data_IF_429307832515
#
_entry.id   IF_429307832515
#
_cell.length_a   1.000
_cell.length_b   1.000
_cell.length_c   1.000
_cell.angle_alpha   90.00
_cell.angle_beta   90.00
_cell.angle_gamma   90.00
#
_symmetry.space_group_name_H-M   'P 1'
#
loop_
_entity.id
_entity.type
_entity.pdbx_description
1 polymer ?
#
# COMPACT_ATOMS: atom_id res chain seq x y z
N UNK A 1 13.75 -7.05 0.28
CA UNK A 1 13.19 -5.82 0.65
C UNK A 1 13.69 -4.40 -0.30
N UNK A 2 12.99 -3.81 -1.33
CA UNK A 2 12.71 -3.66 -2.84
C UNK A 2 12.76 -1.93 -2.40
N UNK A 3 13.40 -1.53 -2.65
CA UNK A 3 13.73 0.09 -3.07
C UNK A 3 13.41 -0.07 -4.07
N UNK A 4 12.18 0.98 -4.78
CA UNK A 4 11.70 1.06 -6.06
C UNK A 4 11.71 2.86 -6.37
N UNK A 5 12.54 3.25 -7.39
CA UNK A 5 12.19 4.57 -8.18
C UNK A 5 10.95 4.41 -9.36
N UNK A 6 10.38 5.48 -8.64
CA UNK A 6 9.27 6.55 -9.39
C UNK A 6 9.66 7.16 -10.62
N UNK A 7 8.81 7.06 -11.96
CA UNK A 7 8.58 8.10 -12.89
C UNK A 7 8.49 9.27 -12.17
N UNK A 8 9.40 10.03 -12.18
CA UNK A 8 9.15 11.86 -11.51
C UNK A 8 10.17 11.83 -10.30
N UNK A 9 11.00 10.64 -9.87
CA UNK A 9 11.74 10.93 -8.91
C UNK A 9 11.46 10.52 -7.60
N UNK A 10 10.67 10.13 -7.13
CA UNK A 10 10.05 9.80 -5.87
C UNK A 10 10.64 8.32 -5.39
N UNK A 11 11.27 7.96 -4.12
CA UNK A 11 11.84 7.07 -3.99
C UNK A 11 10.27 6.40 -3.11
N UNK A 12 9.93 5.03 -3.36
CA UNK A 12 8.89 4.08 -2.12
C UNK A 12 9.46 2.66 -1.80
N UNK A 13 9.24 2.54 -0.57
CA UNK A 13 9.51 1.47 -0.23
C UNK A 13 8.36 0.69 0.25
N UNK A 14 8.56 -0.48 -0.97
CA UNK A 14 7.23 -1.49 -0.23
C UNK A 14 7.52 -2.85 0.16
N UNK A 15 6.63 -3.68 0.50
CA UNK A 15 6.51 -5.20 0.57
C UNK A 15 4.92 -5.94 0.53
N UNK A 16 4.80 -6.39 0.05
CA UNK A 16 3.86 -7.65 -0.03
C UNK A 16 3.99 -8.88 0.76
N UNK A 17 2.75 -9.40 0.70
CA UNK A 17 2.29 -10.46 1.61
C UNK A 17 0.90 -11.48 0.93
N UNK A 18 1.69 -12.65 0.34
CA UNK A 18 -0.01 -13.39 -0.10
C UNK A 18 -0.33 -14.08 0.76
N UNK A 19 -1.39 -14.34 0.82
CA UNK A 19 -2.72 -15.02 1.54
C UNK A 19 -3.39 -16.00 0.72
N UNK A 20 -3.62 -17.06 1.04
CA UNK A 20 -4.26 -18.48 -0.28
C UNK A 20 -6.18 -18.15 0.37
N UNK A 21 -6.16 -17.61 1.46
CA UNK A 21 -7.60 -17.78 2.21
C UNK A 21 -8.03 -15.86 2.23
N UNK A 22 -9.33 -15.46 1.89
CA UNK A 22 -9.87 -14.41 2.22
C UNK A 22 -10.15 -14.16 3.76
N UNK A 23 -10.34 -15.09 4.63
CA UNK A 23 -10.83 -14.31 5.53
C UNK A 23 -9.39 -14.08 6.73
N UNK A 24 -8.26 -14.89 6.24
CA UNK A 24 -6.78 -14.44 7.11
C UNK A 24 -6.12 -12.98 6.36
N UNK A 25 -6.49 -13.03 4.85
CA UNK A 25 -6.09 -11.63 4.33
C UNK A 25 -6.72 -10.26 4.90
N UNK A 26 -8.36 -10.69 5.29
CA UNK A 26 -9.06 -9.65 5.76
C UNK A 26 -8.59 -9.40 7.31
N UNK A 27 -8.14 -10.11 7.87
CA UNK A 27 -7.89 -10.16 9.25
C UNK A 27 -6.10 -9.38 9.58
N UNK A 28 -5.87 -9.42 8.59
CA UNK A 28 -4.31 -9.25 8.61
C UNK A 28 -4.35 -7.49 8.20
N UNK A 29 -5.35 -7.87 6.83
CA UNK A 29 -5.72 -6.16 6.78
C UNK A 29 -6.30 -4.92 7.99
N UNK A 30 -6.95 -5.91 8.35
CA UNK A 30 -7.87 -4.86 9.90
C UNK A 30 -6.48 -4.95 10.91
N UNK A 31 -5.96 -5.32 11.30
CA UNK A 31 -4.62 -5.41 12.20
C UNK A 31 -3.52 -4.02 11.56
N UNK A 32 -3.77 -3.73 10.31
CA UNK A 32 -3.00 -3.28 9.27
C UNK A 32 -3.27 -2.17 10.01
N UNK A 33 -4.81 -1.95 9.26
CA UNK A 33 -5.24 -0.60 9.02
C UNK A 33 -5.50 0.17 10.71
N UNK A 34 -5.72 -1.01 11.75
CA UNK A 34 -5.52 -0.32 13.28
C UNK A 34 -4.04 0.14 13.99
N UNK A 35 -2.71 -0.44 13.22
CA UNK A 35 -1.69 0.30 13.40
C UNK A 35 -1.66 1.24 12.99
N UNK A 36 -1.66 1.32 11.38
CA UNK A 36 -1.60 2.65 10.44
C UNK A 36 -2.15 3.52 10.45
N UNK A 37 -3.59 3.41 11.30
CA UNK A 37 -4.49 4.97 11.61
C UNK A 37 -3.64 5.95 12.25
N UNK A 38 -2.77 6.35 13.08
CA UNK A 38 -2.09 6.70 13.57
C UNK A 38 -0.25 7.22 12.85
N UNK A 39 -0.01 5.80 11.71
CA UNK A 39 1.36 6.29 11.40
C UNK A 39 0.98 7.05 9.66
N UNK A 40 0.80 8.28 9.79
CA UNK A 40 1.41 8.98 8.65
C UNK A 40 1.29 8.27 7.00
N UNK A 41 2.30 8.94 5.98
CA UNK A 41 1.94 8.89 4.60
C UNK A 41 2.06 7.30 4.04
N UNK A 42 1.99 6.10 5.10
CA UNK A 42 2.02 4.88 5.19
C UNK A 42 0.67 4.40 3.93
N UNK A 43 0.59 3.79 3.55
CA UNK A 43 -0.61 3.16 2.59
C UNK A 43 -0.66 1.56 2.10
N UNK A 44 -1.60 0.95 2.46
CA UNK A 44 -2.13 -0.37 2.59
C UNK A 44 -2.96 -0.69 1.29
N UNK A 45 -3.02 -1.51 0.82
CA UNK A 45 -3.60 -2.04 -0.49
C UNK A 45 -4.32 -3.51 -0.41
N UNK A 46 -5.15 -3.70 -0.66
CA UNK A 46 -6.00 -5.00 -1.01
C UNK A 46 -5.80 -6.10 -2.31
N UNK A 47 -5.45 -6.71 -2.76
CA UNK A 47 -5.91 -6.83 -4.16
C UNK A 47 -5.84 -8.58 -4.40
N UNK A 48 -6.82 -9.22 -5.58
CA UNK A 48 -7.00 -10.51 -5.99
C UNK A 48 -6.28 -10.92 -6.88
N UNK A 49 -5.28 -12.23 -6.81
CA UNK A 49 -4.45 -12.44 -8.30
C UNK A 49 -5.78 -13.24 -8.66
N UNK A 50 -5.65 -13.25 -10.43
CA UNK A 50 -6.52 -14.64 -11.12
C UNK A 50 -6.28 -15.32 -10.43
N UNK A 51 -5.15 -15.95 -9.92
CA UNK A 51 -5.60 -17.46 -9.49
C UNK A 51 -6.28 -17.43 -8.14
N UNK A 52 -6.85 -16.72 -7.40
CA UNK A 52 -7.48 -17.11 -6.29
C UNK A 52 -6.69 -15.99 -5.36
N UNK A 53 -5.43 -15.86 -4.81
CA UNK A 53 -4.78 -15.20 -4.17
C UNK A 53 -4.91 -13.61 -3.79
N UNK A 54 -4.95 -13.70 -2.57
CA UNK A 54 -4.94 -12.50 -1.87
C UNK A 54 -3.85 -11.85 -1.95
N UNK A 55 -3.42 -10.38 -2.25
CA UNK A 55 -2.27 -9.82 -2.10
C UNK A 55 -2.25 -8.44 -0.97
N UNK A 56 -1.41 -8.86 0.19
CA UNK A 56 -1.60 -7.29 1.08
C UNK A 56 -0.36 -6.67 0.64
N UNK A 57 -0.36 -5.27 0.02
CA UNK A 57 1.20 -4.40 -0.28
C UNK A 57 1.43 -3.26 0.70
N UNK A 58 1.88 -3.21 1.01
CA UNK A 58 2.56 -1.81 1.98
C UNK A 58 2.93 -1.04 1.39
N UNK A 59 2.94 0.12 0.71
CA UNK A 59 3.72 1.05 0.08
C UNK A 59 4.24 2.37 1.41
N UNK A 60 5.63 2.75 1.54
CA UNK A 60 5.86 3.97 2.59
C UNK A 60 6.84 4.76 2.01
N UNK A 61 6.66 6.13 2.28
CA UNK A 61 8.05 6.72 1.63
C UNK A 61 9.34 6.78 2.07
N UNK A 62 9.56 6.38 3.29
CA UNK A 62 10.85 6.02 3.64
C UNK A 62 10.66 4.12 4.17
N UNK A 63 12.30 3.68 4.63
CA UNK A 63 12.77 2.58 4.55
C UNK A 63 12.14 2.77 6.54
N UNK A 64 12.51 3.38 7.24
CA UNK A 64 11.70 3.44 8.66
C UNK A 64 10.94 2.91 9.01
N UNK A 65 9.87 3.72 7.81
CA UNK A 65 8.21 3.56 8.33
C UNK A 65 7.92 2.20 8.10
N UNK A 66 8.44 1.66 6.67
CA UNK A 66 8.00 0.38 6.38
C UNK A 66 9.03 -0.81 7.05
N UNK A 67 9.94 -0.48 8.00
CA UNK A 67 10.26 -1.26 8.93
C UNK A 67 9.52 -1.44 10.26
N UNK A 68 9.34 -0.14 10.64
CA UNK A 68 8.44 -0.19 11.73
C UNK A 68 6.92 -0.84 11.37
N UNK A 69 6.55 -0.45 10.49
CA UNK A 69 4.70 -0.89 10.03
C UNK A 69 4.91 -2.52 9.74
N UNK A 70 6.13 -2.92 9.30
CA UNK A 70 6.47 -4.66 9.40
C UNK A 70 6.31 -4.98 10.66
N UNK A 71 7.28 -4.44 11.39
CA UNK A 71 7.11 -5.14 12.81
C UNK A 71 6.12 -4.65 13.95
N UNK A 72 5.24 -3.74 13.82
CA UNK A 72 4.09 -3.70 14.64
C UNK A 72 2.81 -4.13 14.42
N UNK A 73 2.57 -4.61 13.00
CA UNK A 73 1.61 -5.65 12.45
C UNK A 73 2.07 -6.92 12.16
N UNK A 74 1.14 -7.96 12.96
CA UNK A 74 1.38 -9.64 12.66
C UNK A 74 1.01 -10.25 11.29
N UNK A 75 1.85 -9.40 10.31
CA UNK A 75 1.18 -10.04 9.07
C UNK A 75 0.25 -11.20 8.84
N UNK A 76 1.48 -12.65 9.07
CA UNK A 76 1.43 -13.92 8.81
C UNK A 76 1.39 -13.74 7.25
N UNK A 77 1.19 -14.90 6.47
CA UNK A 77 0.91 -15.10 5.04
C UNK A 77 2.31 -15.36 4.43
N UNK A 78 2.65 -15.38 3.04
CA UNK A 78 4.11 -15.64 2.27
C UNK A 78 4.49 -14.49 2.00
N UNK A 79 5.97 -14.09 1.73
CA UNK A 79 6.50 -13.06 1.27
C UNK A 79 5.87 -12.86 -0.08
N UNK A 80 6.17 -11.88 -0.68
CA UNK A 80 5.83 -11.73 -2.06
C UNK A 80 6.54 -10.77 -2.65
N UNK A 81 7.34 -10.89 -3.48
CA UNK A 81 8.40 -10.01 -3.83
C UNK A 81 7.05 -9.24 -4.99
N UNK A 82 7.24 -7.73 -4.66
CA UNK A 82 6.62 -6.92 -5.82
C UNK A 82 7.64 -6.46 -6.93
N UNK A 83 7.47 -6.20 -8.15
CA UNK A 83 7.95 -5.84 -9.06
C UNK A 83 7.52 -4.27 -9.19
N UNK A 84 8.56 -3.75 -10.03
CA UNK A 84 8.88 -2.08 -10.63
C UNK A 84 7.16 -1.82 -11.27
N UNK A 85 6.77 -2.81 -11.89
CA UNK A 85 5.34 -2.60 -12.59
C UNK A 85 4.34 -2.30 -11.65
N UNK A 86 3.71 -3.38 -10.50
CA UNK A 86 3.20 -3.55 -9.59
C UNK A 86 3.43 -2.34 -8.62
N UNK A 87 4.40 -2.07 -8.12
CA UNK A 87 4.80 -0.50 -7.43
C UNK A 87 4.41 0.76 -8.23
N UNK A 88 4.40 0.30 -9.09
CA UNK A 88 4.19 2.14 -10.30
C UNK A 88 2.42 1.84 -10.07
N UNK A 89 1.46 0.83 -10.49
CA UNK A 89 0.36 0.76 -10.97
C UNK A 89 0.15 0.87 -9.16
N UNK A 90 -0.01 0.22 -7.90
CA UNK A 90 -0.22 0.55 -7.10
C UNK A 90 0.27 2.23 -6.06
N UNK A 91 0.98 2.66 -6.97
CA UNK A 91 1.50 4.18 -7.01
C UNK A 91 0.50 5.34 -7.85
N UNK A 92 0.10 4.92 -8.56
CA UNK A 92 -0.32 5.28 -9.64
C UNK A 92 -2.00 5.60 -8.86
N UNK A 93 -2.83 4.71 -8.67
CA UNK A 93 -4.03 4.25 -7.55
C UNK A 93 -3.87 5.47 -6.64
N UNK A 94 -2.42 5.74 -5.92
CA UNK A 94 -2.28 6.34 -5.03
C UNK A 94 -2.50 8.00 -5.47
N UNK A 95 -2.01 8.61 -6.25
CA UNK A 95 -1.64 9.91 -6.77
C UNK A 95 -3.08 9.79 -7.42
N UNK A 96 -3.84 8.97 -7.76
CA UNK A 96 -5.37 9.07 -8.79
C UNK A 96 -5.97 9.51 -7.52
N UNK A 97 -6.27 8.59 -6.62
CA UNK A 97 -6.55 8.90 -5.28
C UNK A 97 -6.70 10.09 -4.24
N UNK A 98 -5.43 10.39 -4.41
CA UNK A 98 -5.09 11.47 -3.43
C UNK A 98 -5.66 12.60 -4.69
N UNK A 99 -5.69 12.74 -5.77
CA UNK A 99 -5.95 13.72 -6.53
C UNK A 99 -7.46 14.36 -6.53
N UNK A 100 -8.50 13.03 -6.44
CA UNK A 100 -9.98 12.37 -6.54
C UNK A 100 -10.18 13.32 -5.28
N UNK A 101 -9.13 13.01 -3.86
CA UNK A 101 -9.65 14.10 -2.80
C UNK A 101 -9.63 15.56 -2.66
N UNK A 102 -8.92 15.92 -4.06
CA UNK A 102 -8.30 17.31 -3.45
C UNK A 102 -9.68 17.90 -4.27
N UNK A 103 -10.11 17.27 -5.36
CA UNK A 103 -11.08 17.45 -6.56
C UNK A 103 -12.28 17.70 -4.91
N UNK A 104 -12.81 19.16 -5.03
CA UNK A 104 -14.42 18.69 -4.21
C UNK A 104 -15.45 17.92 -5.36
N UNK A 105 -16.84 17.53 -4.89
CA UNK A 105 -17.61 16.70 -5.43
C UNK A 105 -17.98 17.43 -6.82
N UNK A 106 -17.84 19.01 -6.85
CA UNK A 106 -18.57 19.89 -7.65
C UNK A 106 -17.56 20.25 -8.88
N UNK A 107 -16.07 19.07 -8.49
CA UNK A 107 -15.03 19.64 -9.93
C UNK A 107 -14.41 20.81 -9.50
N UNK A 108 -14.39 21.62 -8.72
CA UNK A 108 -13.84 22.87 -8.71
C UNK A 108 -12.53 22.90 -7.70
N UNK A 109 -11.50 23.45 -8.08
CA UNK A 109 -10.26 23.48 -7.69
C UNK A 109 -10.42 24.34 -6.08
N UNK A 110 -9.92 23.76 -5.07
CA UNK A 110 -10.15 24.97 -4.05
C UNK A 110 -9.06 25.85 -4.21
N UNK A 111 -9.07 27.14 -4.29
CA UNK A 111 -8.44 28.46 -4.36
C UNK A 111 -8.07 28.26 -2.95
N UNK A 112 -6.92 28.69 -2.88
CA UNK A 112 -5.36 28.55 -1.93
C UNK A 112 -5.67 29.51 -0.24
#
# INVERSE_FOLDING_TARGET
>A
MTEHRLPGGGVVHAFARIYVDESTAAAAAQRAAEALAEEGDVRMYRFVRPIGQYVLAVLAPTDAELQRTRRTVAWGGEDHPLGEVEVVALRRRFDEAAADRVRTPDGRPMSS
#
